data_IF_539986584568
#
_entry.id   IF_539986584568
#
_cell.length_a   1.000
_cell.length_b   1.000
_cell.length_c   1.000
_cell.angle_alpha   90.00
_cell.angle_beta   90.00
_cell.angle_gamma   90.00
#
_symmetry.space_group_name_H-M   'P 1'
#
loop_
_entity.id
_entity.type
_entity.pdbx_description
1 polymer ?
#
# COMPACT_ATOMS: atom_id res chain seq x y z
N UNK A 1 75.46 31.99 7.41
CA UNK A 1 75.01 31.51 6.05
C UNK A 1 74.91 29.54 6.01
N UNK A 2 73.99 29.17 5.94
CA UNK A 2 73.90 28.03 5.67
C UNK A 2 73.29 27.59 6.88
N UNK A 3 71.95 26.95 7.00
CA UNK A 3 70.54 26.66 6.63
C UNK A 3 69.65 25.80 7.52
N UNK A 4 68.41 25.62 7.25
CA UNK A 4 68.29 24.94 5.73
C UNK A 4 66.46 24.26 6.07
N UNK A 5 65.81 24.38 5.50
CA UNK A 5 64.50 23.98 5.91
C UNK A 5 64.09 22.15 5.70
N UNK A 6 63.27 22.06 6.85
CA UNK A 6 62.98 20.21 7.05
C UNK A 6 61.10 20.27 7.35
N UNK A 7 60.63 19.85 6.36
CA UNK A 7 59.56 19.71 6.06
C UNK A 7 59.13 18.46 6.71
N UNK A 8 58.11 17.65 7.99
CA UNK A 8 57.92 16.74 8.52
C UNK A 8 56.53 16.19 7.52
N UNK A 9 56.37 15.44 6.79
CA UNK A 9 55.41 14.53 6.23
C UNK A 9 54.51 14.13 7.21
N UNK A 10 53.15 13.97 7.33
CA UNK A 10 52.44 13.51 8.02
C UNK A 10 51.46 13.02 6.81
N UNK A 11 51.85 11.84 6.39
CA UNK A 11 50.71 10.57 5.96
C UNK A 11 50.06 10.83 6.82
N UNK A 12 48.50 10.79 6.38
CA UNK A 12 47.15 10.67 6.45
C UNK A 12 46.32 9.63 5.67
N UNK A 13 46.52 8.40 6.22
CA UNK A 13 46.15 7.28 5.58
C UNK A 13 44.14 7.70 5.80
N UNK A 14 43.94 7.80 4.39
CA UNK A 14 42.22 7.92 4.51
C UNK A 14 41.67 6.51 4.59
N UNK A 15 41.15 6.10 5.46
CA UNK A 15 40.28 4.71 5.94
C UNK A 15 38.92 5.01 4.60
N UNK A 16 39.10 4.35 3.89
CA UNK A 16 37.68 4.31 2.94
C UNK A 16 36.76 3.64 3.54
N UNK A 17 35.85 3.96 4.39
CA UNK A 17 34.72 3.30 4.63
C UNK A 17 33.89 2.79 3.13
N UNK A 18 32.51 1.77 3.44
CA UNK A 18 32.33 1.18 1.98
C UNK A 18 30.90 2.16 1.88
N UNK A 19 30.61 2.67 1.09
CA UNK A 19 29.34 3.59 0.44
C UNK A 19 28.00 2.87 0.55
N UNK A 20 28.02 1.07 0.80
CA UNK A 20 27.01 0.53 0.59
C UNK A 20 26.15 0.60 2.17
N UNK A 21 27.00 1.86 2.95
CA UNK A 21 25.62 1.61 4.23
C UNK A 21 24.84 2.84 4.46
N UNK A 22 24.86 3.31 3.00
CA UNK A 22 23.84 4.63 3.09
C UNK A 22 22.71 4.01 2.35
N UNK A 23 22.42 3.09 1.51
CA UNK A 23 21.18 2.95 0.79
C UNK A 23 20.60 1.83 1.86
N UNK A 24 21.36 0.73 2.42
CA UNK A 24 21.12 0.12 3.55
C UNK A 24 20.46 0.80 5.05
N UNK A 25 21.10 1.63 5.20
CA UNK A 25 20.50 2.73 6.44
C UNK A 25 19.19 3.64 5.70
N UNK A 26 19.26 4.26 4.91
CA UNK A 26 17.55 4.99 3.98
C UNK A 26 16.66 4.12 3.49
N UNK A 27 16.62 2.64 3.66
CA UNK A 27 15.89 1.79 3.14
C UNK A 27 15.28 1.19 4.62
N UNK A 28 16.27 1.19 5.77
CA UNK A 28 16.31 0.89 7.25
C UNK A 28 15.33 1.81 8.23
N UNK A 29 15.66 2.75 7.45
CA UNK A 29 15.13 4.13 8.45
C UNK A 29 13.92 4.55 7.78
N UNK A 30 13.57 4.25 6.40
CA UNK A 30 12.32 4.45 5.60
C UNK A 30 11.12 2.67 6.33
N UNK A 31 11.76 1.95 6.91
CA UNK A 31 10.47 1.10 6.47
C UNK A 31 10.44 1.23 8.44
N UNK A 32 11.15 2.00 9.10
CA UNK A 32 10.72 2.24 10.40
C UNK A 32 9.51 3.60 10.37
N UNK A 33 9.69 4.30 9.60
CA UNK A 33 9.01 5.59 9.40
C UNK A 33 7.63 5.20 9.03
N UNK A 34 7.25 4.53 7.77
CA UNK A 34 5.98 3.83 7.16
C UNK A 34 5.12 3.37 7.31
N UNK A 35 5.56 2.40 8.51
CA UNK A 35 3.84 1.95 9.61
C UNK A 35 3.16 2.86 10.18
N UNK A 36 3.66 3.80 10.99
CA UNK A 36 3.30 4.74 12.06
C UNK A 36 2.81 5.89 10.85
N UNK A 37 3.06 5.90 9.90
CA UNK A 37 2.58 7.02 8.81
C UNK A 37 0.95 6.62 8.27
N UNK A 38 1.10 5.00 8.07
CA UNK A 38 -0.44 4.38 7.76
C UNK A 38 -1.23 4.64 8.65
N UNK A 39 -0.60 4.47 9.94
CA UNK A 39 -1.98 4.66 11.17
C UNK A 39 -2.40 5.77 11.80
N UNK A 40 -1.65 6.89 11.19
CA UNK A 40 -1.95 8.61 11.37
C UNK A 40 -2.84 8.55 10.58
N UNK A 41 -2.44 8.30 8.96
CA UNK A 41 -3.35 8.37 8.09
C UNK A 41 -4.65 7.44 8.34
N UNK A 42 -5.08 6.82 8.72
CA UNK A 42 -6.20 5.69 9.25
C UNK A 42 -6.84 6.52 10.10
N UNK A 43 -6.23 7.42 11.56
CA UNK A 43 -7.34 8.07 12.37
C UNK A 43 -7.62 8.85 11.70
N UNK A 44 -6.81 9.79 10.83
CA UNK A 44 -7.40 11.28 10.26
C UNK A 44 -8.50 10.59 9.82
N UNK A 45 -8.45 9.93 8.71
CA UNK A 45 -9.74 9.35 7.68
C UNK A 45 -10.97 8.74 8.80
N UNK A 46 -10.95 8.19 9.48
CA UNK A 46 -11.39 8.15 10.49
C UNK A 46 -12.31 9.24 11.21
N UNK A 47 -10.90 9.99 11.87
CA UNK A 47 -12.30 11.37 12.17
C UNK A 47 -12.80 12.13 10.69
N UNK A 48 -12.49 12.10 9.82
CA UNK A 48 -13.08 12.51 8.53
C UNK A 48 -14.47 11.91 8.01
N UNK A 49 -14.13 10.51 8.47
CA UNK A 49 -15.47 9.66 8.11
C UNK A 49 -16.87 10.03 9.33
N UNK A 50 -16.32 10.51 10.89
CA UNK A 50 -17.13 10.49 11.62
C UNK A 50 -17.91 12.10 11.36
N UNK A 51 -16.84 13.04 10.99
CA UNK A 51 -17.55 14.43 10.48
C UNK A 51 -18.45 14.26 9.42
N UNK A 52 -18.38 13.21 8.78
CA UNK A 52 -19.18 12.79 7.62
C UNK A 52 -20.20 12.16 8.01
N UNK A 53 -20.18 11.45 8.59
CA UNK A 53 -21.20 10.36 9.42
C UNK A 53 -22.47 11.57 10.01
N UNK A 54 -22.20 12.76 10.54
CA UNK A 54 -22.80 13.50 11.25
C UNK A 54 -24.27 13.65 10.33
N UNK A 55 -23.95 13.91 9.14
CA UNK A 55 -24.70 14.39 7.48
C UNK A 55 -25.21 13.18 7.45
N UNK A 56 -24.46 12.37 7.10
CA UNK A 56 -25.25 11.24 6.76
C UNK A 56 -26.53 10.42 7.73
N UNK A 57 -26.13 10.66 9.44
CA UNK A 57 -26.65 10.06 10.11
C UNK A 57 -27.88 10.77 10.17
N UNK A 58 -28.08 12.33 10.11
CA UNK A 58 -29.75 13.11 9.82
C UNK A 58 -30.37 12.51 8.52
N UNK A 59 -29.72 11.58 7.50
CA UNK A 59 -30.60 10.91 6.27
C UNK A 59 -30.84 9.51 7.50
N UNK A 60 -29.80 9.11 8.18
CA UNK A 60 -30.03 7.55 8.50
C UNK A 60 -31.15 7.44 9.24
N UNK A 61 -30.91 8.60 10.44
CA UNK A 61 -32.48 9.25 11.11
C UNK A 61 -33.66 9.25 10.68
N UNK A 62 -33.95 9.47 9.48
CA UNK A 62 -35.04 9.96 9.08
C UNK A 62 -35.50 8.43 8.09
N UNK A 63 -34.53 7.81 7.79
CA UNK A 63 -34.86 6.44 6.90
C UNK A 63 -34.92 5.78 7.94
N UNK A 64 -34.63 5.67 9.28
CA UNK A 64 -34.84 4.80 10.12
C UNK A 64 -36.21 5.01 10.85
N UNK A 65 -36.70 6.05 10.87
CA UNK A 65 -38.34 7.07 11.60
C UNK A 65 -39.17 6.47 10.16
N UNK A 66 -38.67 6.78 9.24
CA UNK A 66 -39.64 5.99 7.70
C UNK A 66 -39.73 4.50 7.75
N UNK A 67 -38.58 3.47 8.23
CA UNK A 67 -38.98 2.16 7.99
C UNK A 67 -40.00 1.69 9.44
N UNK A 68 -39.93 2.63 10.59
CA UNK A 68 -40.58 2.69 11.96
C UNK A 68 -42.46 2.97 11.59
N UNK A 69 -42.65 4.28 10.69
CA UNK A 69 -43.77 4.68 10.41
C UNK A 69 -44.23 3.37 8.85
N UNK A 70 -43.83 2.74 8.07
CA UNK A 70 -43.74 2.16 7.14
C UNK A 70 -44.41 0.60 8.03
N UNK A 71 -43.85 -0.02 9.39
CA UNK A 71 -44.33 -1.09 10.20
C UNK A 71 -45.11 -0.52 10.44
N UNK A 72 -45.71 0.55 11.12
CA UNK A 72 -47.10 0.82 11.88
C UNK A 72 -48.11 0.70 10.85
N UNK A 73 -47.58 1.32 9.44
CA UNK A 73 -49.02 1.25 8.08
C UNK A 73 -48.78 -0.07 8.11
N UNK A 74 -47.82 -1.23 7.98
CA UNK A 74 -48.25 -2.92 7.94
C UNK A 74 -49.58 -3.30 8.84
N UNK A 75 -48.59 -3.12 9.91
CA UNK A 75 -49.66 -3.63 11.19
C UNK A 75 -51.10 -3.29 10.91
N UNK A 76 -51.59 -1.61 10.99
CA UNK A 76 -52.78 -0.97 10.63
C UNK A 76 -53.38 -1.46 9.49
N UNK A 77 -52.99 -2.01 8.44
CA UNK A 77 -53.06 -2.46 7.57
C UNK A 77 -53.93 -4.04 7.04
N UNK A 78 -53.07 -4.66 8.42
CA UNK A 78 -53.50 -6.17 8.72
C UNK A 78 -54.71 -5.96 9.56
N UNK A 79 -54.80 -5.24 10.16
CA UNK A 79 -56.30 -5.05 11.60
C UNK A 79 -57.02 -4.58 10.30
N UNK A 80 -56.85 -4.00 9.76
CA UNK A 80 -57.96 -3.33 8.76
C UNK A 80 -58.31 -4.31 7.65
N UNK A 81 -57.78 -5.22 7.76
CA UNK A 81 -57.95 -6.68 6.64
C UNK A 81 -58.23 -7.43 7.27
N UNK A 82 -57.88 -7.81 8.95
CA UNK A 82 -58.53 -8.69 9.47
C UNK A 82 -60.18 -8.34 9.97
N UNK A 83 -60.56 -6.34 10.60
CA UNK A 83 -61.61 -6.37 11.17
C UNK A 83 -62.93 -6.26 9.66
N UNK A 84 -62.24 -5.59 8.37
CA UNK A 84 -62.87 -5.86 7.00
C UNK A 84 -63.50 -7.29 6.87
N UNK A 85 -62.47 -8.70 6.94
CA UNK A 85 -62.77 -9.91 6.52
C UNK A 85 -64.20 -10.21 7.72
N UNK A 86 -63.66 -9.62 9.23
CA UNK A 86 -64.93 -10.09 10.11
C UNK A 86 -66.29 -9.27 10.31
N UNK A 87 -66.62 -8.56 8.96
CA UNK A 87 -68.22 -8.34 8.59
C UNK A 87 -68.45 -9.97 7.55
N UNK A 88 -67.86 -10.56 7.27
CA UNK A 88 -68.20 -11.77 6.87
C UNK A 88 -68.12 -13.31 7.75
N UNK A 89 -67.03 -13.35 8.24
CA UNK A 89 -66.84 -14.11 9.04
C UNK A 89 -66.55 -13.88 10.57
N UNK A 90 -66.84 -15.04 11.81
CA UNK A 90 -66.34 -14.52 13.09
C UNK A 90 -63.87 -14.02 12.72
N UNK A 91 -64.18 -12.83 14.21
CA UNK A 91 -63.21 -12.00 14.01
C UNK A 91 -61.50 -13.39 14.46
N UNK A 92 -62.09 -14.49 14.90
CA UNK A 92 -61.45 -15.49 15.13
C UNK A 92 -60.59 -16.04 14.08
N UNK A 93 -61.78 -16.31 13.35
CA UNK A 93 -61.75 -17.33 11.71
C UNK A 93 -61.03 -15.94 10.73
N UNK A 94 -61.19 -14.61 10.92
CA UNK A 94 -60.53 -13.69 9.67
C UNK A 94 -59.07 -13.66 10.17
N UNK A 95 -58.56 -13.49 11.62
CA UNK A 95 -57.59 -13.27 11.82
C UNK A 95 -56.40 -14.70 11.20
N UNK A 96 -57.14 -16.25 11.72
CA UNK A 96 -56.73 -17.05 10.91
C UNK A 96 -56.10 -16.98 9.36
N UNK A 97 -57.08 -16.60 8.53
CA UNK A 97 -57.10 -16.92 7.17
C UNK A 97 -56.63 -15.64 6.76
N UNK A 98 -56.19 -14.63 7.15
CA UNK A 98 -55.25 -13.34 6.78
C UNK A 98 -53.88 -13.65 7.81
N UNK A 99 -53.52 -14.13 8.50
CA UNK A 99 -52.41 -15.05 8.84
C UNK A 99 -51.53 -15.43 8.04
N UNK A 100 -52.91 -17.28 7.45
CA UNK A 100 -52.47 -17.89 6.25
C UNK A 100 -51.84 -17.45 5.42
N UNK A 101 -52.46 -16.66 4.81
CA UNK A 101 -52.65 -15.49 3.29
C UNK A 101 -50.96 -14.94 3.17
N UNK A 102 -50.82 -14.27 4.51
CA UNK A 102 -49.29 -13.46 4.88
C UNK A 102 -48.01 -14.43 5.07
N UNK A 103 -48.26 -15.65 5.85
CA UNK A 103 -47.39 -16.71 6.25
C UNK A 103 -47.27 -17.25 4.28
N UNK A 104 -48.17 -17.70 3.72
CA UNK A 104 -47.43 -17.96 2.23
C UNK A 104 -47.73 -17.06 1.72
N UNK A 105 -47.56 -16.01 1.15
CA UNK A 105 -46.84 -14.63 0.58
C UNK A 105 -45.55 -14.29 1.26
N UNK A 106 -45.14 -14.86 2.74
CA UNK A 106 -43.56 -14.44 3.10
C UNK A 106 -42.64 -15.62 2.94
N UNK A 107 -43.38 -17.04 2.84
CA UNK A 107 -43.08 -17.96 2.26
C UNK A 107 -42.20 -18.04 0.80
N UNK A 108 -43.66 -17.49 -0.11
CA UNK A 108 -42.73 -17.50 -1.72
C UNK A 108 -41.46 -16.31 -1.99
N UNK A 109 -41.76 -15.34 -0.98
CA UNK A 109 -40.88 -13.96 -1.05
C UNK A 109 -39.45 -14.51 -0.26
N UNK A 110 -39.42 -15.57 0.96
CA UNK A 110 -38.13 -16.24 1.21
C UNK A 110 -37.79 -17.06 0.39
N UNK A 111 -38.46 -18.39 -0.13
CA UNK A 111 -38.06 -18.92 -0.91
C UNK A 111 -37.24 -18.16 -2.14
N UNK A 112 -37.70 -17.28 -3.52
CA UNK A 112 -37.05 -16.31 -4.53
C UNK A 112 -35.95 -16.08 -3.71
N UNK A 113 -36.20 -15.29 -2.73
CA UNK A 113 -34.69 -14.46 -2.38
C UNK A 113 -33.43 -15.67 -2.08
N UNK A 114 -34.13 -17.21 -1.08
CA UNK A 114 -33.33 -18.11 -1.14
C UNK A 114 -32.35 -18.03 -2.14
N UNK A 115 -33.39 -18.64 -3.30
CA UNK A 115 -32.64 -19.32 -4.29
C UNK A 115 -31.90 -18.20 -5.53
N UNK A 116 -32.29 -16.72 -5.49
CA UNK A 116 -31.49 -15.66 -5.69
C UNK A 116 -30.46 -15.66 -5.29
N UNK A 117 -30.11 -15.61 -3.93
CA UNK A 117 -29.01 -16.05 -2.65
C UNK A 117 -28.02 -17.11 -2.94
N UNK A 118 -28.92 -18.30 -3.03
CA UNK A 118 -28.29 -19.56 -3.33
C UNK A 118 -27.01 -19.55 -4.66
N UNK A 119 -28.23 -18.97 -5.89
CA UNK A 119 -27.25 -18.25 -7.44
C UNK A 119 -26.09 -17.79 -7.16
N UNK A 120 -25.81 -16.78 -6.32
CA UNK A 120 -24.67 -16.07 -5.66
C UNK A 120 -23.27 -16.64 -5.13
N UNK A 121 -23.91 -17.85 -4.53
CA UNK A 121 -22.60 -18.26 -4.21
C UNK A 121 -21.74 -19.03 -4.68
N UNK A 122 -20.91 -19.17 -4.60
CA UNK A 122 -19.75 -18.59 -3.30
C UNK A 122 -19.69 -17.30 -3.26
N UNK A 123 -20.32 -16.47 -2.03
CA UNK A 123 -20.14 -14.87 -2.02
C UNK A 123 -19.03 -14.58 -1.13
N UNK A 124 -18.58 -15.95 -1.16
CA UNK A 124 -16.74 -15.34 -0.79
C UNK A 124 -16.21 -15.81 -1.68
N UNK A 125 -15.25 -14.89 -2.16
CA UNK A 125 -14.40 -14.53 -3.55
C UNK A 125 -13.29 -15.35 -2.78
N UNK A 126 -13.54 -17.02 -2.59
CA UNK A 126 -12.52 -17.81 -2.13
C UNK A 126 -11.09 -17.75 -2.56
N UNK A 127 -10.52 -17.46 -4.26
CA UNK A 127 -9.10 -17.14 -4.16
C UNK A 127 -8.79 -16.09 -3.89
N UNK A 128 -9.82 -14.76 -3.85
CA UNK A 128 -8.95 -13.72 -3.01
C UNK A 128 -8.53 -14.00 -1.76
N UNK A 129 -9.93 -14.50 -1.02
CA UNK A 129 -9.34 -14.48 0.47
C UNK A 129 -8.14 -15.50 0.55
N UNK A 130 -7.68 -16.39 -0.14
CA UNK A 130 -7.05 -17.75 -0.34
C UNK A 130 -5.33 -16.84 -0.25
N UNK A 131 -5.47 -15.97 -1.77
CA UNK A 131 -4.72 -15.25 -1.99
C UNK A 131 -3.80 -14.18 -0.58
N UNK A 132 -4.93 -13.62 -0.36
CA UNK A 132 -4.18 -12.72 0.90
C UNK A 132 -3.51 -13.36 2.53
N UNK A 133 -4.20 -14.50 1.97
CA UNK A 133 -3.73 -15.24 3.40
C UNK A 133 -2.55 -16.17 3.29
N UNK A 134 -2.20 -16.58 2.11
CA UNK A 134 -0.62 -16.85 1.51
C UNK A 134 0.06 -15.92 1.52
N UNK A 135 -0.59 -14.61 0.75
CA UNK A 135 0.61 -13.53 0.83
C UNK A 135 1.49 -13.00 2.40
N UNK A 136 -0.03 -12.82 2.90
CA UNK A 136 0.35 -12.46 4.80
C UNK A 136 1.30 -13.94 5.28
N UNK A 137 0.90 -14.76 4.66
CA UNK A 137 1.55 -16.27 5.83
C UNK A 137 3.17 -16.13 5.11
N UNK A 138 3.54 -15.27 4.07
CA UNK A 138 4.73 -15.61 3.52
C UNK A 138 5.32 -14.59 4.03
N UNK A 139 4.58 -13.12 4.14
CA UNK A 139 5.60 -12.04 4.67
C UNK A 139 5.50 -12.12 6.16
N UNK A 140 5.04 -12.88 6.89
CA UNK A 140 5.47 -13.82 8.93
C UNK A 140 5.84 -14.85 8.70
N UNK A 141 6.11 -15.79 7.74
CA UNK A 141 6.72 -16.73 8.18
C UNK A 141 7.61 -17.14 6.81
N UNK A 142 8.00 -16.49 6.16
CA UNK A 142 9.06 -16.30 4.85
C UNK A 142 9.12 -17.48 4.18
N UNK A 143 10.08 -18.39 4.27
CA UNK A 143 10.13 -19.54 3.28
C UNK A 143 10.08 -20.86 4.24
N UNK A 144 9.69 -20.60 5.37
CA UNK A 144 9.02 -21.63 6.08
C UNK A 144 7.56 -21.41 6.51
N UNK A 145 6.96 -20.57 5.60
CA UNK A 145 5.40 -20.71 4.72
C UNK A 145 5.10 -21.77 4.23
N UNK A 146 4.07 -23.11 4.92
CA UNK A 146 3.66 -23.87 4.50
C UNK A 146 2.08 -23.46 4.02
N UNK A 147 2.03 -23.23 2.21
CA UNK A 147 0.58 -23.20 1.85
C UNK A 147 -0.12 -24.05 2.16
N UNK A 148 -0.19 -25.52 2.36
CA UNK A 148 -0.98 -26.11 2.23
C UNK A 148 -1.85 -26.52 3.61
N UNK A 149 -1.01 -25.58 4.43
CA UNK A 149 -2.05 -24.85 6.05
C UNK A 149 -3.53 -24.02 5.69
N UNK A 150 -3.24 -23.81 4.28
CA UNK A 150 -4.63 -22.69 4.47
C UNK A 150 -5.55 -23.30 3.44
N UNK A 151 -5.60 -24.66 3.00
CA UNK A 151 -6.89 -25.50 2.73
C UNK A 151 -7.55 -26.30 3.66
N UNK A 152 -9.06 -25.84 3.64
CA UNK A 152 -9.33 -26.96 5.16
C UNK A 152 -9.10 -28.32 4.92
N UNK A 153 -8.02 -28.52 6.40
CA UNK A 153 -7.95 -29.94 6.72
C UNK A 153 -8.91 -30.53 6.99
N UNK A 154 -9.19 -31.76 6.35
CA UNK A 154 -10.18 -33.18 6.49
C UNK A 154 -9.86 -33.39 7.93
N UNK A 155 -10.22 -32.44 9.04
CA UNK A 155 -10.06 -33.11 10.60
C UNK A 155 -11.47 -33.77 10.58
N UNK A 156 -11.20 -35.40 11.58
CA UNK A 156 -12.40 -35.44 12.15
C UNK A 156 -12.97 -34.67 13.23
N UNK A 157 -14.15 -34.78 13.84
CA UNK A 157 -15.10 -34.32 14.44
C UNK A 157 -14.58 -33.86 15.67
N UNK A 158 -13.73 -34.64 16.30
CA UNK A 158 -13.08 -34.37 17.62
C UNK A 158 -11.87 -33.48 17.15
N UNK A 159 -10.79 -33.71 16.05
CA UNK A 159 -9.90 -32.15 16.10
C UNK A 159 -10.47 -31.39 15.88
N UNK A 160 -11.79 -31.29 14.99
CA UNK A 160 -12.14 -30.10 15.00
C UNK A 160 -12.42 -29.22 16.09
N UNK A 161 -12.95 -30.24 16.95
CA UNK A 161 -13.62 -29.14 18.17
C UNK A 161 -12.42 -28.93 18.83
N UNK A 162 -11.33 -29.87 19.16
CA UNK A 162 -10.02 -29.36 20.05
C UNK A 162 -9.26 -28.03 19.12
N UNK A 163 -9.11 -27.93 18.20
CA UNK A 163 -8.78 -26.67 17.00
C UNK A 163 -9.72 -25.66 17.63
N UNK A 164 -10.97 -26.23 17.58
CA UNK A 164 -11.85 -24.60 17.77
C UNK A 164 -11.38 -24.19 19.73
N UNK A 165 -11.48 -25.16 20.30
CA UNK A 165 -11.76 -24.54 21.51
C UNK A 165 -9.86 -24.22 22.03
N UNK A 166 -8.90 -24.79 21.27
CA UNK A 166 -7.86 -24.13 21.34
C UNK A 166 -7.60 -22.16 20.84
N UNK A 167 -8.46 -22.19 19.49
CA UNK A 167 -8.40 -21.20 18.72
C UNK A 167 -9.57 -20.05 19.55
N UNK A 168 -10.42 -20.79 20.13
CA UNK A 168 -11.41 -19.73 21.73
C UNK A 168 -10.13 -19.14 22.78
N UNK A 169 -9.23 -20.51 23.24
CA UNK A 169 -8.73 -19.72 24.34
C UNK A 169 -7.80 -18.91 23.78
N UNK A 170 -7.09 -18.95 22.62
CA UNK A 170 -6.02 -17.99 22.22
C UNK A 170 -6.44 -16.81 21.81
N UNK A 171 -7.77 -16.59 21.29
CA UNK A 171 -8.62 -15.57 21.13
C UNK A 171 -8.63 -15.02 22.61
N UNK A 172 -9.02 -15.34 23.26
CA UNK A 172 -9.14 -14.90 24.57
C UNK A 172 -7.87 -14.18 25.65
N UNK A 173 -6.94 -15.13 24.84
CA UNK A 173 -5.33 -14.30 25.85
C UNK A 173 -5.22 -13.47 24.88
N UNK A 174 -5.38 -13.47 23.71
CA UNK A 174 -5.00 -12.38 22.75
C UNK A 174 -5.64 -10.84 23.14
N UNK A 175 -7.18 -11.01 23.60
CA UNK A 175 -7.50 -10.10 23.62
C UNK A 175 -7.49 -9.52 25.32
N UNK A 176 -7.00 -10.52 25.74
CA UNK A 176 -6.48 -10.20 27.23
C UNK A 176 -5.64 -9.25 27.16
N UNK A 177 -4.42 -9.83 26.09
CA UNK A 177 -2.50 -9.26 26.15
C UNK A 177 -2.90 -7.89 25.42
N UNK A 178 -4.39 -7.92 24.33
CA UNK A 178 -4.44 -6.58 23.28
C UNK A 178 -5.14 -5.31 24.92
N UNK A 179 -6.14 -5.71 25.81
CA UNK A 179 -6.62 -5.11 26.95
C UNK A 179 -5.57 -4.48 27.81
N UNK A 180 -4.53 -5.52 28.44
CA UNK A 180 -3.77 -4.85 28.90
C UNK A 180 -2.18 -4.13 28.35
N UNK A 181 -1.77 -4.13 26.67
CA UNK A 181 -1.23 -3.45 26.43
C UNK A 181 -2.10 -1.88 25.66
N UNK A 182 -3.62 -2.12 25.89
CA UNK A 182 -4.14 -0.82 25.96
C UNK A 182 -4.47 -0.29 27.16
N UNK A 183 -4.42 -0.78 27.58
CA UNK A 183 -4.46 0.02 29.28
C UNK A 183 -3.04 0.43 29.50
N UNK A 184 -2.12 -0.05 29.15
CA UNK A 184 -0.77 0.43 29.76
C UNK A 184 -0.18 1.83 28.41
N UNK A 185 -0.81 1.77 27.48
CA UNK A 185 -0.72 3.07 26.68
C UNK A 185 -1.65 4.15 26.66
N UNK A 186 -1.34 4.90 27.59
CA UNK A 186 -2.32 6.10 27.98
C UNK A 186 -3.47 6.88 26.79
N UNK A 187 -4.22 7.87 27.31
CA UNK A 187 -4.97 8.36 26.19
C UNK A 187 -4.67 8.26 25.53
N UNK A 188 -5.76 8.21 24.50
CA UNK A 188 -5.52 8.25 22.66
C UNK A 188 -5.00 9.73 22.32
N UNK A 189 -3.98 9.88 21.89
CA UNK A 189 -3.64 11.20 21.90
C UNK A 189 -4.74 11.98 20.86
N UNK A 190 -5.20 13.39 21.63
CA UNK A 190 -6.39 13.97 20.91
C UNK A 190 -5.83 14.85 19.65
N UNK A 191 -6.79 15.50 19.04
CA UNK A 191 -7.06 15.62 17.54
C UNK A 191 -5.52 16.83 17.62
N UNK A 192 -5.27 17.62 18.26
CA UNK A 192 -4.56 18.94 17.80
C UNK A 192 -3.16 18.22 18.56
N UNK A 193 -2.80 17.63 19.36
CA UNK A 193 -1.27 16.63 19.21
C UNK A 193 -1.04 16.27 18.11
N UNK A 194 -1.92 15.20 17.67
CA UNK A 194 -1.68 14.79 16.06
C UNK A 194 -1.44 15.88 15.25
N UNK A 195 -2.16 16.95 15.13
CA UNK A 195 -1.72 17.88 14.15
C UNK A 195 -0.46 18.60 14.28
N UNK A 196 -0.34 19.05 15.81
CA UNK A 196 1.04 19.30 15.95
C UNK A 196 2.43 18.38 16.22
N UNK A 197 2.23 17.40 16.28
CA UNK A 197 3.12 16.09 15.70
C UNK A 197 3.38 16.26 14.27
N UNK A 198 2.55 16.09 13.42
CA UNK A 198 2.57 16.06 11.61
C UNK A 198 3.09 17.70 11.28
N UNK A 199 2.71 18.48 12.04
CA UNK A 199 3.32 19.92 11.50
C UNK A 199 5.22 19.75 11.91
N UNK A 200 5.28 19.40 13.37
CA UNK A 200 6.95 19.04 13.90
C UNK A 200 7.69 18.12 12.62
N UNK A 201 7.13 17.39 12.32
CA UNK A 201 7.58 16.16 11.37
C UNK A 201 8.08 17.08 9.34
N UNK A 202 6.85 17.87 9.73
CA UNK A 202 7.17 18.62 8.10
C UNK A 202 8.58 19.78 8.07
N UNK A 203 8.12 20.13 8.99
CA UNK A 203 9.34 20.82 9.62
C UNK A 203 11.32 20.08 9.58
N UNK A 204 11.12 19.45 10.45
CA UNK A 204 11.92 18.54 10.37
C UNK A 204 12.43 17.88 9.01
N UNK A 205 11.27 17.44 8.39
CA UNK A 205 11.52 17.25 7.11
C UNK A 205 12.09 17.70 6.21
N UNK A 206 11.67 19.01 6.27
CA UNK A 206 12.12 20.60 5.25
C UNK A 206 14.02 20.67 5.98
N UNK A 207 14.19 20.63 7.03
CA UNK A 207 15.36 20.75 7.46
C UNK A 207 16.56 19.61 7.06
N UNK A 208 15.77 18.39 7.05
CA UNK A 208 16.89 17.38 6.33
C UNK A 208 16.76 17.40 5.00
N UNK A 209 15.86 18.23 4.01
CA UNK A 209 15.89 18.42 2.47
C UNK A 209 17.02 19.85 2.75
N UNK A 210 16.94 20.95 3.61
CA UNK A 210 17.99 21.51 3.52
C UNK A 210 19.42 20.96 3.56
N UNK A 211 19.32 20.50 4.83
CA UNK A 211 20.75 19.54 4.93
C UNK A 211 21.35 18.56 3.25
N UNK A 212 20.74 17.86 3.43
CA UNK A 212 20.68 17.66 1.93
C UNK A 212 20.83 17.84 0.69
N UNK A 213 20.66 19.40 0.77
CA UNK A 213 20.55 20.13 -0.45
C UNK A 213 22.06 21.01 0.08
N UNK A 214 22.43 20.73 1.12
CA UNK A 214 23.70 21.41 1.23
C UNK A 214 24.85 20.20 1.49
N UNK A 215 24.89 19.31 1.64
CA UNK A 215 25.49 18.14 1.24
C UNK A 215 25.54 17.66 -0.09
N UNK A 216 24.25 17.67 -1.08
CA UNK A 216 24.18 17.25 -2.29
C UNK A 216 24.67 18.44 -3.17
N UNK A 217 25.79 18.92 -2.85
CA UNK A 217 26.60 19.61 -3.99
C UNK A 217 27.27 18.96 -5.00
N UNK A 218 25.67 18.31 -5.38
CA UNK A 218 25.94 17.52 -6.93
C UNK A 218 26.35 18.26 -8.11
N UNK A 219 26.67 19.65 -8.45
CA UNK A 219 27.72 20.38 -9.03
C UNK A 219 29.05 19.81 -9.23
N UNK A 220 29.97 19.81 -8.05
CA UNK A 220 31.10 19.02 -7.63
C UNK A 220 31.53 17.39 -7.73
N UNK A 221 30.69 17.38 -7.51
CA UNK A 221 30.69 15.70 -8.03
C UNK A 221 30.31 15.41 -9.58
N UNK A 222 29.45 16.18 -9.71
CA UNK A 222 29.27 15.85 -11.65
C UNK A 222 30.73 16.31 -12.14
N UNK A 223 31.06 17.62 -11.59
CA UNK A 223 32.38 17.59 -12.72
C UNK A 223 33.12 17.01 -12.35
N UNK A 224 33.55 16.06 -11.08
CA UNK A 224 34.56 15.34 -11.02
C UNK A 224 34.30 13.70 -11.70
N UNK A 225 32.92 13.27 -12.10
CA UNK A 225 32.72 12.07 -13.07
C UNK A 225 33.12 12.61 -14.62
N UNK A 226 32.72 14.05 -15.03
CA UNK A 226 32.54 14.59 -16.49
C UNK A 226 34.58 14.47 -16.42
N UNK A 227 35.13 15.32 -15.38
CA UNK A 227 36.56 14.97 -15.71
C UNK A 227 37.23 14.42 -15.39
N UNK A 228 36.69 12.93 -15.37
CA UNK A 228 37.77 11.45 -15.15
C UNK A 228 37.24 11.15 -16.59
N UNK A 229 35.51 11.31 -17.00
CA UNK A 229 35.38 10.59 -18.31
C UNK A 229 35.91 10.77 -19.13
N UNK A 230 36.39 12.34 -19.55
CA UNK A 230 37.09 13.09 -20.41
C UNK A 230 38.43 12.78 -20.18
N UNK A 231 39.24 12.54 -19.10
CA UNK A 231 40.72 12.34 -19.13
C UNK A 231 41.08 10.69 -19.77
N UNK A 232 39.83 9.85 -19.35
CA UNK A 232 39.89 8.85 -20.05
C UNK A 232 39.53 8.32 -20.80
N UNK A 233 38.68 9.35 -21.51
CA UNK A 233 38.50 9.71 -23.54
C UNK A 233 39.96 10.10 -24.36
N UNK A 234 40.24 10.97 -23.70
CA UNK A 234 42.14 11.69 -23.76
C UNK A 234 42.95 10.26 -23.93
N UNK A 235 42.92 9.55 -22.48
CA UNK A 235 43.80 8.55 -22.87
C UNK A 235 43.47 7.44 -23.49
N UNK A 236 42.59 7.15 -23.60
CA UNK A 236 41.76 6.47 -25.06
C UNK A 236 41.73 6.69 -26.08
N UNK A 237 41.95 7.77 -26.46
CA UNK A 237 42.05 8.53 -28.06
C UNK A 237 43.52 8.60 -28.43
N UNK A 238 44.26 8.82 -27.55
CA UNK A 238 45.88 8.95 -27.31
C UNK A 238 46.12 7.41 -27.70
N UNK A 239 45.88 6.42 -26.81
CA UNK A 239 46.61 5.14 -27.12
C UNK A 239 45.83 4.39 -28.40
N UNK A 240 44.66 5.00 -28.53
CA UNK A 240 43.86 4.17 -30.34
C UNK A 240 44.76 5.02 -31.21
N UNK A 241 44.88 6.31 -31.13
CA UNK A 241 46.45 7.34 -31.55
C UNK A 241 47.43 6.50 -32.61
N UNK A 242 48.11 5.80 -30.56
CA UNK A 242 49.74 5.29 -30.63
C UNK A 242 49.53 3.86 -31.33
N UNK A 243 48.24 3.31 -31.61
CA UNK A 243 47.75 1.66 -31.98
C UNK A 243 47.49 2.05 -33.53
N UNK A 244 46.71 3.00 -33.89
CA UNK A 244 46.37 3.38 -35.36
C UNK A 244 47.47 3.78 -35.95
N UNK A 245 48.79 4.46 -35.66
CA UNK A 245 49.56 5.01 -36.32
C UNK A 245 50.91 3.40 -36.12
N UNK A 246 50.90 2.51 -35.32
CA UNK A 246 51.49 1.45 -35.46
C UNK A 246 50.73 0.28 -36.39
N UNK A 247 49.63 0.34 -36.75
CA UNK A 247 49.05 -0.88 -37.63
C UNK A 247 47.82 -0.12 -38.06
N UNK A 248 47.62 -0.03 -39.18
CA UNK A 248 46.47 -0.04 -39.98
C UNK A 248 46.27 1.10 -40.69
N UNK A 249 46.87 1.45 -41.59
CA UNK A 249 46.97 2.43 -42.79
C UNK A 249 46.33 1.66 -44.02
N UNK A 250 46.46 0.37 -44.27
CA UNK A 250 46.40 -0.38 -45.48
C UNK A 250 44.76 -1.70 -45.24
N UNK A 251 44.32 -1.72 -43.72
CA UNK A 251 43.19 -2.15 -43.45
C UNK A 251 41.92 -1.49 -43.61
N UNK A 252 42.09 -0.03 -43.26
CA UNK A 252 40.79 0.73 -42.95
C UNK A 252 40.08 1.37 -44.52
N UNK A 253 41.25 1.09 -45.77
CA UNK A 253 40.57 1.49 -46.69
C UNK A 253 39.45 0.96 -47.51
N UNK A 254 39.37 -0.27 -47.36
CA UNK A 254 38.94 -1.15 -47.89
C UNK A 254 37.13 -1.76 -47.10
N UNK A 255 37.05 -1.33 -46.21
CA UNK A 255 35.79 -2.15 -44.97
C UNK A 255 34.81 -1.28 -45.08
N UNK A 256 35.24 0.65 -45.26
CA UNK A 256 34.64 1.57 -44.18
C UNK A 256 33.63 2.34 -45.40
N UNK A 257 33.62 1.82 -47.09
CA UNK A 257 32.50 2.39 -47.83
C UNK A 257 31.06 2.16 -47.57
N UNK A 258 30.11 1.06 -46.73
CA UNK A 258 29.06 1.14 -46.55
C UNK A 258 28.54 2.17 -45.57
N UNK A 259 30.02 2.03 -44.42
CA UNK A 259 29.49 3.12 -42.90
C UNK A 259 29.65 4.42 -43.16
N UNK A 260 30.28 5.15 -44.35
CA UNK A 260 30.12 6.23 -44.07
C UNK A 260 29.16 6.98 -44.18
N UNK A 261 28.05 6.40 -44.80
CA UNK A 261 26.61 7.02 -45.03
C UNK A 261 26.24 6.66 -43.76
N UNK A 262 26.39 6.25 -42.63
CA UNK A 262 26.00 5.79 -41.28
C UNK A 262 26.23 7.31 -39.97
N UNK A 263 27.97 7.61 -40.62
CA UNK A 263 28.25 8.73 -39.65
C UNK A 263 27.92 10.03 -40.00
N UNK A 264 27.50 10.51 -41.59
CA UNK A 264 26.35 11.94 -41.93
C UNK A 264 25.28 11.60 -41.07
N UNK A 265 24.34 10.49 -41.19
CA UNK A 265 23.14 10.30 -40.43
C UNK A 265 23.08 10.92 -38.93
N UNK A 266 24.20 10.54 -38.35
CA UNK A 266 24.43 10.81 -36.29
C UNK A 266 24.62 12.40 -36.46
N UNK A 267 25.40 12.85 -37.59
CA UNK A 267 25.11 14.26 -36.99
C UNK A 267 24.36 15.35 -37.21
N UNK A 268 23.64 14.65 -38.35
CA UNK A 268 22.05 15.35 -38.77
C UNK A 268 21.17 15.13 -37.64
N UNK A 269 20.98 14.10 -36.96
CA UNK A 269 20.36 14.17 -35.65
C UNK A 269 20.37 14.84 -34.04
N UNK A 270 22.14 14.85 -34.04
CA UNK A 270 22.11 15.25 -33.10
C UNK A 270 21.80 17.09 -32.87
N UNK A 271 21.70 17.55 -34.60
CA UNK A 271 21.70 18.78 -35.04
C UNK A 271 20.32 18.98 -34.75
N UNK A 272 19.46 18.14 -35.23
CA UNK A 272 17.82 18.21 -34.86
C UNK A 272 17.29 18.23 -33.75
N UNK A 273 17.76 17.40 -32.97
CA UNK A 273 17.53 17.08 -31.73
C UNK A 273 18.02 18.57 -30.68
N UNK A 274 19.04 18.84 -30.84
CA UNK A 274 19.49 20.36 -30.46
C UNK A 274 18.26 21.71 -30.84
N UNK A 275 18.24 21.45 -31.93
CA UNK A 275 17.03 22.46 -32.72
C UNK A 275 15.53 22.32 -31.93
N UNK A 276 15.13 21.19 -31.33
CA UNK A 276 14.26 20.55 -30.73
C UNK A 276 13.75 20.88 -29.25
N UNK A 277 15.07 20.59 -28.78
CA UNK A 277 15.04 21.47 -27.00
C UNK A 277 15.31 22.84 -26.91
N UNK A 278 15.56 24.27 -28.02
CA UNK A 278 15.63 25.12 -27.86
C UNK A 278 13.91 25.71 -28.24
N UNK A 279 13.53 25.45 -27.44
CA UNK A 279 12.12 26.60 -26.53
C UNK A 279 12.61 27.27 -25.35
#
# INVERSE_FOLDING_TARGET
MAGGQQSAHVDSEERTEPEDSTLVEAVKTTARLVPRQVTDEIDLAKLELEHKKARVGGIATFAALALVFVALLVIALVVAAIAGLATVVPLWLSALIISAALLLLLAVAALVTYRKVKGLLPLMPEHAWRGLRHDLGIVREGRAFDASTLDAQDLSKAEKKAKKAQEEAAKEKAKAERAAKSAEHGPKASQAELIERTSARREHLVALREELLEQADVKKQASHFVDLAKDKAAESARSAATVALSQGVETAKTRWKPLAVFAVSAVACVVFLRKLFKK
#
